data_IF_205479946076
#
_entry.id   IF_205479946076
#
_cell.length_a   1.000
_cell.length_b   1.000
_cell.length_c   1.000
_cell.angle_alpha   90.00
_cell.angle_beta   90.00
_cell.angle_gamma   90.00
#
_symmetry.space_group_name_H-M   'P 1'
#
loop_
_entity.id
_entity.type
_entity.pdbx_description
1 polymer ?
#
# COMPACT_ATOMS: atom_id res chain seq x y z
N UNK A 1 -22.28 -5.93 8.09
CA UNK A 1 -21.37 -4.73 8.53
C UNK A 1 -22.21 -3.73 8.27
N UNK A 2 -21.87 -2.26 9.15
CA UNK A 2 -22.36 -1.16 9.42
C UNK A 2 -22.07 -0.63 8.54
N UNK A 3 -22.66 0.23 7.28
CA UNK A 3 -23.08 1.33 5.86
C UNK A 3 -21.86 2.67 6.59
N UNK A 4 -22.03 2.65 8.03
CA UNK A 4 -20.83 3.54 8.35
C UNK A 4 -19.23 3.13 8.63
N UNK A 5 -19.59 2.19 9.33
CA UNK A 5 -18.22 1.29 8.97
C UNK A 5 -17.57 1.27 7.29
N UNK A 6 -18.35 1.12 6.60
CA UNK A 6 -17.57 0.86 5.41
C UNK A 6 -17.38 2.05 4.77
N UNK A 7 -18.76 3.33 4.45
CA UNK A 7 -17.82 4.73 4.56
C UNK A 7 -16.64 5.32 4.83
N UNK A 8 -16.79 4.61 6.23
CA UNK A 8 -15.19 5.33 6.77
C UNK A 8 -13.79 4.37 5.91
N UNK A 9 -14.07 3.32 6.34
CA UNK A 9 -13.13 2.71 5.46
C UNK A 9 -12.89 3.28 3.95
N UNK A 10 -13.51 3.65 3.55
CA UNK A 10 -13.15 3.72 2.23
C UNK A 10 -12.56 5.69 2.04
N UNK A 11 -12.94 5.96 3.13
CA UNK A 11 -12.70 7.43 3.37
C UNK A 11 -10.99 7.20 3.49
N UNK A 12 -10.61 6.67 4.40
CA UNK A 12 -9.54 6.00 5.36
C UNK A 12 -8.52 5.65 3.90
N UNK A 13 -8.88 4.86 3.28
CA UNK A 13 -8.31 4.28 1.75
C UNK A 13 -8.01 5.55 1.21
N UNK A 14 -8.56 6.67 0.62
CA UNK A 14 -9.01 7.63 0.00
C UNK A 14 -7.84 8.30 0.26
N UNK A 15 -7.41 8.70 1.44
CA UNK A 15 -6.47 9.59 2.39
C UNK A 15 -5.08 8.88 2.01
N UNK A 16 -5.09 7.85 2.03
CA UNK A 16 -4.00 7.00 2.10
C UNK A 16 -3.02 6.37 0.55
N UNK A 17 -3.88 6.62 -0.05
CA UNK A 17 -3.31 6.71 -2.01
C UNK A 17 -3.15 7.10 -2.71
N UNK A 18 -2.25 7.41 -3.59
CA UNK A 18 -1.74 8.22 -4.39
C UNK A 18 -2.26 8.94 -5.46
N UNK A 19 -2.72 10.13 -6.15
CA UNK A 19 -3.16 10.59 -7.13
C UNK A 19 -3.44 9.99 -8.08
N UNK A 20 -2.81 9.17 -8.29
CA UNK A 20 -2.72 8.10 -9.83
C UNK A 20 -3.67 7.39 -9.54
N UNK A 21 -3.73 6.46 -8.01
CA UNK A 21 -4.85 5.66 -7.55
C UNK A 21 -6.04 5.75 -7.79
N UNK A 22 -6.68 7.13 -7.45
CA UNK A 22 -7.95 7.67 -7.19
C UNK A 22 -8.67 7.16 -8.04
N UNK A 23 -8.56 7.10 -9.57
CA UNK A 23 -9.32 6.17 -10.38
C UNK A 23 -9.26 4.96 -10.54
N UNK A 24 -8.80 3.96 -9.60
CA UNK A 24 -9.11 2.87 -9.07
C UNK A 24 -10.09 2.78 -8.47
N UNK A 25 -10.88 3.47 -7.55
CA UNK A 25 -11.47 3.60 -6.07
C UNK A 25 -12.79 4.61 -7.02
N UNK A 26 -13.67 3.68 -7.71
CA UNK A 26 -14.64 3.23 -8.27
C UNK A 26 -16.05 2.89 -7.46
N UNK A 27 -15.22 2.04 -6.61
CA UNK A 27 -16.27 1.30 -5.92
C UNK A 27 -16.96 1.91 -4.62
N UNK A 28 -17.91 1.36 -4.39
CA UNK A 28 -18.48 2.14 -2.73
C UNK A 28 -18.12 0.70 -1.87
N UNK A 29 -17.88 -0.02 -2.09
CA UNK A 29 -17.05 -1.41 -1.05
C UNK A 29 -15.67 -1.46 -1.06
N UNK A 30 -15.08 -1.23 0.01
CA UNK A 30 -14.00 -0.77 0.79
C UNK A 30 -13.02 -1.90 -0.16
N UNK A 31 -13.52 -3.46 -0.02
CA UNK A 31 -13.13 -4.67 -0.09
C UNK A 31 -12.44 -4.73 -1.73
N UNK A 32 -13.26 -4.02 -2.38
CA UNK A 32 -13.07 -4.33 -3.81
C UNK A 32 -12.09 -3.43 -4.26
N UNK A 33 -12.68 -2.36 -3.46
CA UNK A 33 -11.09 -1.11 -3.60
C UNK A 33 -9.82 -1.57 -3.29
N UNK A 34 -9.71 -2.64 -2.51
CA UNK A 34 -8.29 -3.04 -1.65
C UNK A 34 -8.04 -4.33 -3.02
N UNK A 35 -8.95 -5.09 -3.54
CA UNK A 35 -8.36 -5.93 -4.40
C UNK A 35 -8.13 -5.27 -5.76
N UNK A 36 -8.64 -4.12 -5.91
CA UNK A 36 -8.05 -3.40 -7.45
C UNK A 36 -6.62 -3.04 -6.95
N UNK A 37 -6.83 -2.19 -5.74
CA UNK A 37 -5.69 -1.62 -5.65
C UNK A 37 -4.27 -2.20 -5.39
N UNK A 38 -4.63 -3.52 -4.92
CA UNK A 38 -3.51 -5.02 -4.61
C UNK A 38 -3.15 -5.27 -6.41
N UNK A 39 -3.90 -5.37 -7.02
CA UNK A 39 -4.03 -5.33 -8.40
C UNK A 39 -2.70 -4.32 -9.40
N UNK A 40 -3.40 -3.12 -8.73
CA UNK A 40 -2.37 -2.38 -9.56
C UNK A 40 -0.63 -1.96 -8.84
N UNK A 41 -1.17 -2.65 -7.39
CA UNK A 41 0.03 -2.35 -6.41
C UNK A 41 0.99 -3.48 -6.80
N UNK A 42 0.78 -4.88 -7.52
CA UNK A 42 1.47 -6.09 -7.05
C UNK A 42 2.40 -5.81 -7.96
N UNK A 43 3.70 -5.45 -7.66
CA UNK A 43 4.80 -6.08 -8.48
C UNK A 43 4.55 -7.35 -9.26
N UNK A 44 3.70 -7.23 -10.67
CA UNK A 44 3.51 -8.17 -11.53
C UNK A 44 4.53 -8.16 -12.20
N UNK A 45 5.72 -8.63 -11.63
CA UNK A 45 7.31 -9.20 -11.91
C UNK A 45 7.47 -10.07 -10.84
N UNK A 46 7.88 -11.49 -11.17
CA UNK A 46 8.73 -11.70 -10.33
C UNK A 46 10.23 -11.31 -10.28
N UNK A 47 10.72 -10.63 -11.34
CA UNK A 47 12.37 -9.83 -11.00
C UNK A 47 11.49 -8.58 -10.12
N UNK A 48 10.49 -7.96 -10.05
CA UNK A 48 10.49 -6.40 -9.20
C UNK A 48 10.14 -7.21 -7.95
N UNK A 49 9.44 -8.24 -7.72
CA UNK A 49 9.36 -8.96 -6.41
C UNK A 49 10.62 -9.46 -5.67
N UNK A 50 11.23 -10.24 -6.24
CA UNK A 50 13.02 -10.71 -6.29
C UNK A 50 13.95 -9.29 -5.41
N UNK A 51 13.66 -8.23 -6.41
CA UNK A 51 14.31 -6.89 -6.24
C UNK A 51 13.86 -6.38 -5.10
N UNK A 52 12.81 -5.80 -4.71
CA UNK A 52 11.87 -5.51 -3.52
C UNK A 52 12.60 -6.43 -2.68
N UNK A 53 12.32 -7.66 -2.46
CA UNK A 53 13.03 -8.82 -1.39
C UNK A 53 14.70 -8.66 -0.66
N UNK A 54 15.38 -8.44 -2.45
CA UNK A 54 16.82 -8.46 -2.21
C UNK A 54 16.95 -7.01 -1.20
N UNK A 55 16.44 -6.28 -1.99
CA UNK A 55 16.23 -4.38 -1.14
C UNK A 55 15.84 -4.57 0.44
N UNK A 56 15.32 -4.85 0.76
CA UNK A 56 14.85 -5.58 2.29
C UNK A 56 15.86 -6.30 2.77
N UNK A 57 16.26 -7.14 2.56
CA UNK A 57 17.31 -8.34 3.09
C UNK A 57 18.78 -7.80 2.97
N UNK A 58 18.67 -6.17 2.07
CA UNK A 58 20.19 -5.70 2.11
C UNK A 58 20.16 -4.16 2.94
N UNK A 59 18.90 -4.32 2.88
CA UNK A 59 18.35 -2.65 4.21
C UNK A 59 19.68 -2.65 5.14
N UNK A 60 20.42 -2.36 5.40
CA UNK A 60 21.25 -1.99 6.56
C UNK A 60 21.03 -0.77 7.08
N UNK A 61 20.70 -0.68 8.53
CA UNK A 61 20.95 0.41 9.24
C UNK A 61 22.15 1.14 9.29
N UNK A 62 22.25 2.39 8.87
CA UNK A 62 23.40 3.29 8.78
C UNK A 62 23.88 3.15 10.18
N UNK A 63 24.96 3.86 10.53
CA UNK A 63 25.97 3.84 11.74
C UNK A 63 25.29 5.42 12.33
N UNK A 64 24.46 5.17 13.17
CA UNK A 64 23.75 6.29 13.78
C UNK A 64 22.59 6.79 13.34
N UNK A 65 21.75 6.16 12.63
CA UNK A 65 20.35 6.18 12.40
C UNK A 65 19.41 5.65 13.09
N UNK A 66 18.61 6.69 13.92
CA UNK A 66 17.52 5.84 14.72
C UNK A 66 16.50 5.02 14.01
N UNK A 67 16.57 3.91 14.68
CA UNK A 67 15.77 2.25 14.25
C UNK A 67 13.81 2.88 13.91
N UNK A 68 13.85 3.95 14.15
CA UNK A 68 12.44 5.29 13.74
C UNK A 68 12.69 5.53 12.62
N UNK A 69 13.99 6.03 11.73
CA UNK A 69 14.40 6.46 11.11
C UNK A 69 14.58 6.10 10.06
N UNK A 70 14.91 4.58 9.95
CA UNK A 70 15.75 3.55 9.67
C UNK A 70 14.19 2.50 9.13
N UNK A 71 13.27 2.22 9.60
CA UNK A 71 11.29 1.88 9.37
C UNK A 71 10.73 2.72 8.82
N UNK A 72 10.60 3.84 9.18
CA UNK A 72 9.94 5.01 8.21
C UNK A 72 10.19 5.14 6.98
#
# INVERSE_FOLDING_TARGET
RSTRTMAKSRAEMMLHVEQGQLAHMTSRDPREVWESLKEVHRPEGFSTTVALRRRFLMALMKPGQSVTDWIG
#
